data_IF_847727557014
#
_entry.id   IF_847727557014
#
_cell.length_a   1.000
_cell.length_b   1.000
_cell.length_c   1.000
_cell.angle_alpha   90.00
_cell.angle_beta   90.00
_cell.angle_gamma   90.00
#
_symmetry.space_group_name_H-M   'P 1'
#
loop_
_entity.id
_entity.type
_entity.pdbx_description
1 polymer ?
#
# COMPACT_ATOMS: atom_id res chain seq x y z
N UNK A 1 -22.10 12.20 -24.04
CA UNK A 1 -21.69 12.99 -23.45
C UNK A 1 -22.07 12.50 -21.81
N UNK A 2 -22.71 11.36 -21.34
CA UNK A 2 -22.72 10.70 -20.06
C UNK A 2 -21.78 9.76 -19.94
N UNK A 3 -21.39 8.96 -21.32
CA UNK A 3 -19.83 8.11 -21.32
C UNK A 3 -19.09 8.63 -20.96
N UNK A 4 -18.94 10.06 -21.97
CA UNK A 4 -17.64 10.74 -21.47
C UNK A 4 -17.13 11.13 -20.46
N UNK A 5 -18.03 11.70 -19.64
CA UNK A 5 -18.17 12.30 -18.18
C UNK A 5 -18.18 10.90 -17.35
N UNK A 6 -18.30 9.76 -17.15
CA UNK A 6 -17.59 8.96 -16.98
C UNK A 6 -16.61 8.33 -16.89
N UNK A 7 -16.04 8.13 -18.40
CA UNK A 7 -14.65 7.90 -17.98
C UNK A 7 -13.71 8.96 -17.88
N UNK A 8 -14.17 9.83 -17.92
CA UNK A 8 -12.80 11.19 -17.12
C UNK A 8 -13.02 10.88 -15.91
N UNK A 9 -14.24 10.73 -15.09
CA UNK A 9 -14.52 10.59 -13.92
C UNK A 9 -13.27 9.15 -13.51
N UNK A 10 -13.58 7.93 -13.83
CA UNK A 10 -12.65 6.41 -13.56
C UNK A 10 -11.01 7.60 -14.08
N UNK A 11 -10.59 7.83 -14.87
CA UNK A 11 -8.96 8.15 -14.96
C UNK A 11 -8.99 9.70 -14.40
N UNK A 12 -9.94 9.93 -13.64
CA UNK A 12 -9.27 11.10 -12.71
C UNK A 12 -9.25 10.26 -11.13
N UNK A 13 -10.10 8.99 -10.67
CA UNK A 13 -10.09 8.14 -9.68
C UNK A 13 -8.75 7.46 -9.69
N UNK A 14 -7.95 7.01 -10.97
CA UNK A 14 -7.13 6.08 -11.09
C UNK A 14 -6.08 7.28 -10.95
N UNK A 15 -5.74 8.28 -11.40
CA UNK A 15 -5.17 8.80 -11.36
C UNK A 15 -4.62 9.44 -9.65
N UNK A 16 -5.45 9.68 -8.99
CA UNK A 16 -5.58 9.60 -7.75
C UNK A 16 -4.77 8.59 -7.03
N UNK A 17 -5.93 7.39 -7.16
CA UNK A 17 -5.08 6.55 -6.22
C UNK A 17 -4.05 5.54 -6.85
N UNK A 18 -3.15 5.84 -8.06
CA UNK A 18 -2.18 5.21 -8.58
C UNK A 18 -1.01 6.46 -8.80
N UNK A 19 -0.41 6.08 -7.71
CA UNK A 19 1.15 7.44 -7.55
C UNK A 19 1.98 6.94 -6.73
N UNK A 20 3.35 7.48 -7.12
CA UNK A 20 4.24 7.25 -6.79
C UNK A 20 4.68 7.26 -5.04
N UNK A 21 5.18 6.35 -4.94
CA UNK A 21 6.02 6.49 -3.01
C UNK A 21 6.72 6.05 -3.01
N UNK A 22 7.64 6.44 -2.06
CA UNK A 22 9.01 6.02 -1.18
C UNK A 22 8.66 5.63 -0.24
N UNK A 23 9.56 4.37 0.21
CA UNK A 23 9.42 3.87 1.79
C UNK A 23 7.33 3.54 1.70
N UNK A 24 7.51 3.07 3.00
CA UNK A 24 5.65 3.62 4.04
C UNK A 24 5.54 4.69 4.00
N UNK A 25 4.08 4.68 3.82
CA UNK A 25 3.31 6.56 3.41
C UNK A 25 2.86 6.29 5.19
N UNK A 26 2.78 5.27 6.32
CA UNK A 26 2.47 5.74 7.61
C UNK A 26 4.06 6.26 8.72
N UNK A 27 4.98 5.86 8.53
CA UNK A 27 6.25 6.20 8.95
C UNK A 27 6.61 7.45 8.60
N UNK A 28 6.59 7.79 6.89
CA UNK A 28 6.56 9.22 6.51
C UNK A 28 5.76 10.35 7.08
N UNK A 29 4.81 9.93 6.90
CA UNK A 29 3.44 10.83 7.91
C UNK A 29 3.68 11.27 9.23
N UNK A 30 4.38 10.09 9.70
CA UNK A 30 4.76 10.28 11.55
C UNK A 30 5.69 11.48 11.61
N UNK A 31 6.94 11.57 10.90
CA UNK A 31 7.96 11.85 10.49
C UNK A 31 7.62 13.76 9.98
N UNK A 32 6.52 13.61 9.09
CA UNK A 32 5.70 14.89 8.73
C UNK A 32 5.47 15.45 10.04
N UNK A 33 4.36 14.65 10.49
CA UNK A 33 4.25 15.48 11.76
C UNK A 33 5.02 15.92 12.58
N UNK A 34 6.25 15.02 13.62
CA UNK A 34 7.47 15.58 13.58
C UNK A 34 8.17 16.80 13.46
N UNK A 35 8.31 16.75 12.42
CA UNK A 35 8.76 17.83 11.11
C UNK A 35 8.10 19.30 11.78
N UNK A 36 6.90 18.76 11.72
CA UNK A 36 5.70 20.39 11.65
C UNK A 36 5.68 21.12 13.04
N UNK A 37 5.78 19.92 13.91
CA UNK A 37 5.80 20.16 15.45
C UNK A 37 7.35 20.93 15.75
N UNK A 38 8.54 20.25 15.24
CA UNK A 38 9.79 20.47 15.58
C UNK A 38 9.66 22.04 14.91
N UNK A 39 9.49 22.18 13.57
CA UNK A 39 9.60 23.48 13.15
C UNK A 39 8.78 24.78 13.76
N UNK A 40 7.46 24.66 14.25
CA UNK A 40 6.78 25.41 14.79
C UNK A 40 7.76 26.00 16.49
N UNK A 41 8.35 24.66 17.05
CA UNK A 41 8.69 24.65 18.20
C UNK A 41 10.21 25.74 18.22
N UNK A 42 11.11 25.64 17.02
CA UNK A 42 12.05 26.57 16.08
C UNK A 42 13.38 26.33 17.13
N UNK A 43 13.21 25.28 17.76
CA UNK A 43 14.45 24.65 18.52
C UNK A 43 14.56 22.80 18.68
N UNK A 44 15.58 22.27 18.44
CA UNK A 44 15.76 20.92 19.16
C UNK A 44 14.83 20.72 19.99
N UNK A 45 13.97 19.76 20.03
CA UNK A 45 13.30 19.14 21.08
C UNK A 45 13.84 18.24 22.19
N UNK A 46 13.34 18.28 23.36
CA UNK A 46 14.73 17.62 24.11
C UNK A 46 13.41 16.04 24.55
N UNK A 47 12.35 16.25 24.34
CA UNK A 47 11.22 15.33 24.27
C UNK A 47 10.26 15.46 23.15
N UNK A 48 9.57 14.10 22.63
CA UNK A 48 8.50 14.03 21.88
C UNK A 48 7.54 12.75 22.18
N UNK A 49 6.40 13.58 22.18
CA UNK A 49 4.77 12.61 22.71
C UNK A 49 4.70 12.37 21.31
N UNK A 50 4.47 11.06 20.43
CA UNK A 50 3.54 10.64 19.41
C UNK A 50 2.67 9.69 19.47
N UNK A 51 1.32 10.13 19.31
CA UNK A 51 0.22 9.49 19.85
C UNK A 51 -0.33 9.06 18.21
N UNK A 52 -0.98 7.79 18.62
CA UNK A 52 -0.94 7.20 17.25
C UNK A 52 -2.75 6.49 17.46
N UNK A 53 -2.99 6.79 15.89
CA UNK A 53 -4.28 5.56 16.07
C UNK A 53 -4.04 4.09 15.67
N UNK A 54 -4.27 3.49 16.27
CA UNK A 54 -4.30 1.40 16.02
C UNK A 54 -3.91 1.39 15.01
N UNK A 55 -4.29 1.51 13.55
CA UNK A 55 -3.68 1.41 12.25
C UNK A 55 -2.74 1.80 11.63
N UNK A 56 -2.40 3.07 12.09
CA UNK A 56 -1.07 4.18 12.16
C UNK A 56 0.05 3.13 13.06
N UNK A 57 -0.33 3.03 14.24
CA UNK A 57 1.17 2.22 14.71
C UNK A 57 1.10 0.75 14.52
N UNK A 58 0.21 -0.36 14.00
CA UNK A 58 0.45 -1.24 13.78
C UNK A 58 0.97 -0.91 12.54
N UNK A 59 0.80 -0.12 11.37
CA UNK A 59 1.48 -0.33 10.26
C UNK A 59 2.90 0.50 10.12
N UNK A 60 3.47 1.63 10.65
CA UNK A 60 4.12 2.24 10.52
C UNK A 60 5.68 1.51 11.37
N UNK A 61 5.21 0.42 13.20
CA UNK A 61 5.99 0.20 13.65
C UNK A 61 7.20 -1.06 13.01
N UNK A 62 6.56 -1.49 11.87
CA UNK A 62 7.85 -2.55 11.58
C UNK A 62 8.53 -2.44 10.15
N UNK A 63 8.45 -1.15 9.93
CA UNK A 63 8.36 -1.28 8.07
C UNK A 63 10.03 -0.44 8.43
N UNK A 64 11.13 -0.91 7.32
CA UNK A 64 12.22 0.04 7.32
C UNK A 64 11.89 1.20 6.84
N UNK A 65 12.83 2.24 7.55
CA UNK A 65 12.90 3.58 6.77
C UNK A 65 13.91 4.20 5.67
N UNK A 66 13.63 4.51 4.61
CA UNK A 66 14.03 4.60 3.58
C UNK A 66 15.49 5.17 3.83
N UNK A 67 16.56 5.16 3.34
CA UNK A 67 17.90 5.52 3.27
C UNK A 67 18.55 5.24 4.62
N UNK A 68 18.18 4.67 5.96
CA UNK A 68 18.78 4.83 7.38
C UNK A 68 19.08 3.06 7.40
N UNK A 69 18.58 2.14 6.74
CA UNK A 69 18.94 1.20 7.15
C UNK A 69 18.39 0.58 8.70
N UNK A 70 17.55 0.90 8.92
CA UNK A 70 16.66 0.93 10.60
C UNK A 70 15.07 0.70 10.24
N UNK A 71 14.78 0.04 11.36
CA UNK A 71 13.01 -0.50 11.07
C UNK A 71 12.29 0.09 12.63
N UNK A 72 11.43 0.84 12.04
CA UNK A 72 10.46 1.12 12.88
C UNK A 72 10.39 2.98 13.09
N UNK A 73 9.42 3.31 14.12
CA UNK A 73 9.38 4.66 14.19
C UNK A 73 10.57 5.59 14.76
N UNK A 74 11.15 5.03 16.00
CA UNK A 74 12.29 5.99 16.58
C UNK A 74 13.03 7.11 16.26
N UNK A 75 13.22 6.53 14.77
CA UNK A 75 14.54 7.17 13.50
C UNK A 75 13.83 7.56 12.24
N UNK A 76 12.08 7.10 12.44
CA UNK A 76 11.65 8.63 11.56
C UNK A 76 11.19 9.78 12.22
N UNK A 77 10.82 9.60 13.71
CA UNK A 77 10.54 10.73 14.34
C UNK A 77 11.98 11.42 14.71
N UNK A 78 13.05 10.77 15.13
CA UNK A 78 14.35 11.29 15.34
C UNK A 78 14.54 12.49 13.88
N UNK A 79 14.74 11.87 12.73
CA UNK A 79 14.85 12.38 11.46
C UNK A 79 13.98 13.50 11.13
N UNK A 80 12.64 13.37 11.14
CA UNK A 80 11.38 13.95 11.59
C UNK A 80 11.84 15.61 11.87
N UNK A 81 12.34 15.84 13.58
CA UNK A 81 13.01 16.93 14.17
C UNK A 81 14.33 17.31 13.66
N UNK A 82 14.96 16.16 13.13
CA UNK A 82 16.34 16.92 12.77
C UNK A 82 16.54 17.51 11.57
N UNK A 83 15.67 16.73 10.40
CA UNK A 83 16.22 17.76 9.13
C UNK A 83 15.03 17.33 8.65
N UNK A 84 13.54 16.88 8.32
CA UNK A 84 12.46 17.13 8.28
C UNK A 84 11.82 18.43 7.84
N UNK A 85 11.90 18.43 6.86
CA UNK A 85 10.72 19.70 5.87
C UNK A 85 9.88 19.60 5.52
N UNK A 86 8.26 20.14 6.14
CA UNK A 86 7.06 19.82 5.85
C UNK A 86 6.67 19.81 4.76
N UNK A 87 7.26 20.71 4.40
CA UNK A 87 7.07 21.58 2.41
C UNK A 87 7.30 20.12 1.48
N UNK A 88 7.66 19.29 2.41
CA UNK A 88 8.52 18.55 1.47
C UNK A 88 7.23 17.04 1.45
N UNK A 89 6.34 17.27 2.17
CA UNK A 89 5.36 15.87 2.95
C UNK A 89 5.49 14.71 2.75
N UNK A 90 5.46 13.65 2.02
CA UNK A 90 6.01 12.41 2.42
C UNK A 90 7.49 11.91 1.76
N UNK A 91 7.91 12.95 1.33
CA UNK A 91 9.34 12.91 1.10
C UNK A 91 10.24 14.04 1.81
N UNK A 92 9.56 14.03 3.07
CA UNK A 92 10.09 14.59 4.59
C UNK A 92 11.41 14.17 4.77
N UNK A 93 12.31 13.31 4.64
CA UNK A 93 13.38 12.87 4.83
C UNK A 93 14.46 12.85 3.30
N UNK A 94 13.80 13.39 2.26
CA UNK A 94 15.01 13.20 0.81
C UNK A 94 16.23 13.96 1.05
N UNK A 95 16.12 14.85 2.33
CA UNK A 95 17.70 15.40 1.81
C UNK A 95 18.31 14.82 3.22
N UNK A 96 18.42 13.55 3.29
CA UNK A 96 18.93 12.48 4.29
C UNK A 96 20.49 12.39 3.84
N UNK A 97 21.02 12.59 4.83
CA UNK A 97 22.49 12.18 4.41
C UNK A 97 23.34 11.10 5.46
N UNK A 98 24.50 10.72 5.09
CA UNK A 98 24.90 9.58 6.56
C UNK A 98 25.51 10.54 7.71
N UNK A 99 25.40 11.90 7.35
CA UNK A 99 25.93 12.48 9.05
C UNK A 99 24.08 12.81 10.06
N UNK A 100 23.39 13.19 9.13
CA UNK A 100 22.16 13.38 9.46
C UNK A 100 21.55 11.96 10.81
N UNK A 101 22.05 10.54 9.66
CA UNK A 101 21.32 9.63 9.77
C UNK A 101 22.55 9.17 11.34
N UNK A 102 23.47 9.66 11.53
CA UNK A 102 24.62 9.28 12.90
C UNK A 102 23.86 10.49 14.31
N UNK A 103 23.73 11.59 13.35
CA UNK A 103 23.05 12.48 14.45
C UNK A 103 21.28 11.59 14.91
N UNK A 104 20.71 11.33 13.85
CA UNK A 104 18.90 10.52 14.27
C UNK A 104 19.43 9.63 15.12
N UNK A 105 20.51 8.77 15.03
CA UNK A 105 20.80 7.40 15.69
C UNK A 105 21.14 7.72 17.45
N UNK A 106 22.09 9.09 17.41
CA UNK A 106 22.61 9.87 18.83
C UNK A 106 21.31 10.35 19.46
N UNK A 107 20.61 11.03 18.65
CA UNK A 107 18.93 11.58 19.18
C UNK A 107 18.02 10.59 19.66
N UNK A 108 18.17 9.58 19.24
CA UNK A 108 17.36 8.61 19.84
C UNK A 108 17.75 8.00 21.27
N UNK A 109 18.78 7.74 21.29
CA UNK A 109 19.81 7.64 22.72
C UNK A 109 19.66 8.76 23.58
N UNK A 110 19.70 10.27 23.23
CA UNK A 110 19.94 11.40 24.47
C UNK A 110 18.42 11.55 24.42
N UNK A 111 17.50 11.84 23.37
CA UNK A 111 16.27 12.32 23.98
C UNK A 111 14.60 11.50 23.76
N UNK A 112 13.94 11.84 24.90
CA UNK A 112 13.05 11.06 25.19
C UNK A 112 11.59 10.78 24.40
N UNK A 113 11.81 9.98 23.19
CA UNK A 113 11.09 9.83 22.61
C UNK A 113 10.13 8.74 23.38
N UNK A 114 8.76 9.15 23.31
CA UNK A 114 7.31 7.94 23.65
C UNK A 114 6.34 8.10 22.51
N UNK A 115 6.65 6.85 21.93
CA UNK A 115 5.22 6.79 20.96
C UNK A 115 4.35 5.61 21.32
N UNK A 116 2.90 6.04 21.75
CA UNK A 116 1.75 5.69 22.34
C UNK A 116 0.11 5.31 21.30
N UNK A 117 -0.58 4.37 21.48
CA UNK A 117 -1.56 4.41 21.20
C UNK A 117 -2.32 5.15 21.53
N UNK A 118 -3.30 6.46 20.91
CA UNK A 118 -4.17 7.28 21.34
C UNK A 118 -5.32 6.56 21.80
N UNK A 119 -5.97 6.54 22.66
CA UNK A 119 -7.02 6.51 23.23
C UNK A 119 -8.68 7.04 23.12
N UNK A 120 -9.55 6.59 22.55
CA UNK A 120 -10.86 6.92 22.57
C UNK A 120 -11.15 7.30 20.88
N UNK A 121 -9.81 7.34 19.84
CA UNK A 121 -9.84 7.76 18.46
C UNK A 121 -10.64 6.68 17.66
N UNK A 122 -11.53 7.40 17.16
CA UNK A 122 -12.27 6.84 15.76
C UNK A 122 -11.76 6.59 14.77
N UNK A 123 -10.80 7.84 14.39
CA UNK A 123 -10.10 7.71 13.00
C UNK A 123 -9.35 6.65 12.62
N UNK A 124 -9.26 6.47 11.80
CA UNK A 124 -8.29 4.76 11.48
C UNK A 124 -7.03 5.85 11.04
N UNK A 125 -6.77 6.90 10.41
CA UNK A 125 -5.49 7.84 10.43
C UNK A 125 -5.54 8.57 11.23
N UNK A 126 -4.77 9.00 12.15
CA UNK A 126 -4.84 9.89 13.07
C UNK A 126 -3.28 9.76 13.48
N UNK A 127 -2.36 10.74 13.72
CA UNK A 127 -0.94 10.92 14.26
C UNK A 127 -0.78 12.13 15.03
N UNK A 128 -0.68 12.16 16.17
CA UNK A 128 -0.68 13.60 17.04
C UNK A 128 0.88 13.76 17.25
N UNK A 129 2.25 14.69 17.57
CA UNK A 129 2.78 15.02 17.96
C UNK A 129 3.03 16.45 18.46
N UNK A 130 3.73 15.92 19.70
CA UNK A 130 3.78 16.93 20.49
C UNK A 130 4.88 16.87 20.93
N UNK A 131 6.17 18.17 20.67
CA UNK A 131 7.50 18.24 21.09
C UNK A 131 7.67 19.47 22.33
N UNK A 132 9.05 18.84 23.15
CA UNK A 132 8.80 19.93 24.30
C UNK A 132 10.52 20.09 24.27
N UNK A 133 10.80 21.51 24.46
CA UNK A 133 12.23 21.89 24.61
C UNK A 133 12.39 23.15 25.91
N UNK A 134 12.68 22.24 27.31
CA UNK A 134 12.59 23.33 28.23
C UNK A 134 11.13 23.94 28.80
N UNK A 135 10.78 24.68 28.83
CA UNK A 135 9.16 25.42 28.58
C UNK A 135 8.52 25.76 27.57
N UNK A 136 8.92 25.49 26.49
CA UNK A 136 8.48 25.58 25.12
C UNK A 136 7.48 24.37 24.88
N UNK A 137 6.35 24.40 24.20
CA UNK A 137 5.93 23.15 23.26
C UNK A 137 5.60 23.55 22.00
N UNK A 138 5.30 22.36 21.36
CA UNK A 138 4.59 22.82 20.22
C UNK A 138 4.10 21.18 19.78
N UNK A 139 2.97 21.62 18.87
CA UNK A 139 1.92 20.44 18.71
C UNK A 139 1.53 20.16 17.35
N UNK A 140 1.16 19.04 16.80
CA UNK A 140 0.87 19.12 15.65
C UNK A 140 -0.10 18.06 15.37
N UNK A 141 -1.33 17.92 14.56
CA UNK A 141 -2.17 16.80 14.35
C UNK A 141 -2.47 16.08 12.80
N UNK A 142 -2.15 15.25 12.49
CA UNK A 142 -2.30 14.80 10.60
C UNK A 142 -3.38 14.14 11.08
N UNK A 143 -4.77 13.72 10.72
CA UNK A 143 -5.87 13.34 10.19
C UNK A 143 -6.49 13.11 8.83
N UNK A 144 -7.23 12.15 9.19
CA UNK A 144 -7.62 11.73 7.82
C UNK A 144 -6.53 11.17 6.37
N UNK A 145 -6.11 12.20 5.87
CA UNK A 145 -4.90 11.41 4.98
C UNK A 145 -3.55 12.04 5.23
N UNK A 146 -2.61 11.20 5.02
CA UNK A 146 -1.44 11.07 5.67
C UNK A 146 -0.36 12.45 5.20
N UNK A 147 -1.39 13.51 4.63
CA UNK A 147 -0.43 15.06 4.57
C UNK A 147 -1.54 16.19 4.85
N UNK A 148 -2.71 15.25 5.40
CA UNK A 148 -3.48 16.48 5.85
C UNK A 148 -3.36 17.18 7.60
N UNK A 149 -2.95 18.31 7.41
CA UNK A 149 -3.02 18.82 8.97
C UNK A 149 -4.02 19.62 9.49
N UNK A 150 -4.54 19.09 10.47
CA UNK A 150 -5.75 19.36 10.84
C UNK A 150 -5.55 20.35 11.98
N UNK A 151 -4.50 20.23 12.82
CA UNK A 151 -4.28 21.03 14.10
C UNK A 151 -2.54 21.27 14.24
N UNK A 152 -2.33 22.47 14.72
CA UNK A 152 -1.18 23.38 15.33
C UNK A 152 -0.90 24.13 16.27
N UNK A 153 -0.54 23.81 17.10
CA UNK A 153 -0.52 25.13 18.04
C UNK A 153 1.27 25.00 18.75
N UNK A 154 1.58 26.44 19.08
CA UNK A 154 3.19 26.60 19.77
C UNK A 154 2.63 27.42 21.02
N UNK A 155 2.86 26.97 22.37
CA UNK A 155 3.09 27.65 23.64
C UNK A 155 1.30 27.94 23.94
N UNK A 156 0.59 27.19 23.33
CA UNK A 156 -1.03 27.47 23.65
C UNK A 156 -1.30 28.50 22.74
N UNK A 157 -0.56 29.00 21.74
CA UNK A 157 -0.95 30.09 20.34
C UNK A 157 -1.46 28.82 19.19
N UNK A 158 -2.66 28.59 19.17
CA UNK A 158 -3.17 27.75 18.22
C UNK A 158 -2.81 28.50 16.58
N UNK A 159 -2.09 27.77 15.98
CA UNK A 159 -1.75 28.12 14.32
C UNK A 159 -2.58 27.55 13.27
N UNK A 160 -3.60 26.79 13.78
CA UNK A 160 -4.40 25.90 12.58
C UNK A 160 -5.18 24.77 13.44
N UNK A 161 -6.71 25.24 13.06
CA UNK A 161 -7.72 24.31 13.85
C UNK A 161 -8.59 24.53 12.60
N UNK A 162 -8.83 22.95 12.53
CA UNK A 162 -9.76 22.36 11.15
C UNK A 162 -10.17 21.01 11.68
N UNK A 163 -9.88 20.82 13.11
CA UNK A 163 -10.56 19.73 13.59
C UNK A 163 -12.61 19.63 13.69
N UNK A 164 -12.41 18.92 12.55
CA UNK A 164 -13.96 18.82 12.78
C UNK A 164 -14.67 17.59 13.94
N UNK A 165 -16.04 18.29 14.07
CA UNK A 165 -16.46 16.63 14.91
C UNK A 165 -16.98 15.56 14.19
N UNK A 166 -16.58 14.60 13.98
CA UNK A 166 -17.33 13.23 13.38
C UNK A 166 -16.70 12.88 12.39
N UNK A 167 -15.12 12.80 11.87
CA UNK A 167 -14.57 12.27 10.45
C UNK A 167 -14.40 13.30 9.53
N UNK A 168 -13.66 13.13 8.38
CA UNK A 168 -13.50 13.87 7.17
C UNK A 168 -14.72 13.06 6.45
N UNK A 169 -16.15 13.67 5.73
CA UNK A 169 -17.21 13.39 5.22
C UNK A 169 -16.19 12.50 3.38
N UNK A 170 -16.79 11.42 3.90
CA UNK A 170 -16.47 10.38 2.13
C UNK A 170 -16.62 11.42 1.36
N UNK A 171 -15.63 11.53 0.63
CA UNK A 171 -15.93 11.82 -1.01
C UNK A 171 -17.01 11.76 -1.79
N UNK A 172 -18.54 11.74 -1.35
CA UNK A 172 -19.71 11.56 -1.68
C UNK A 172 -19.31 11.57 -3.39
N UNK A 173 -18.90 12.58 -4.27
CA UNK A 173 -18.46 12.93 -5.54
C UNK A 173 -17.80 12.05 -6.46
N UNK A 174 -17.41 10.44 -5.47
CA UNK A 174 -16.15 9.55 -6.06
C UNK A 174 -17.53 8.64 -6.93
N UNK A 175 -16.56 8.38 -8.14
CA UNK A 175 -17.85 7.17 -9.04
C UNK A 175 -17.79 5.78 -8.04
N UNK A 176 -18.82 5.00 -8.44
CA UNK A 176 -18.97 3.56 -7.40
C UNK A 176 -18.93 2.76 -8.57
N UNK A 177 -17.53 1.85 -8.53
CA UNK A 177 -17.69 1.02 -9.57
C UNK A 177 -18.00 0.03 -9.16
N UNK A 178 -18.63 -1.15 -10.36
CA UNK A 178 -19.05 -2.37 -10.47
C UNK A 178 -17.71 -3.30 -11.28
N UNK A 179 -17.56 -4.37 -11.60
CA UNK A 179 -16.64 -5.46 -12.02
C UNK A 179 -17.02 -5.28 -13.63
N UNK A 180 -18.40 -4.78 -14.11
CA UNK A 180 -18.48 -4.73 -15.62
C UNK A 180 -18.14 -3.38 -16.00
N UNK A 181 -18.20 -2.58 -15.14
CA UNK A 181 -17.71 -0.77 -15.38
C UNK A 181 -15.94 -1.19 -15.43
N UNK A 182 -15.60 -1.90 -14.58
CA UNK A 182 -13.67 -1.83 -15.02
C UNK A 182 -13.40 -2.63 -16.15
N UNK A 183 -14.11 -3.80 -16.31
CA UNK A 183 -13.88 -4.78 -17.49
C UNK A 183 -14.00 -3.60 -18.85
N UNK A 184 -15.58 -3.19 -18.94
CA UNK A 184 -15.76 -2.47 -20.12
C UNK A 184 -14.87 -1.45 -20.43
N UNK A 185 -14.46 -0.16 -19.39
CA UNK A 185 -13.38 1.10 -19.23
C UNK A 185 -11.96 0.29 -19.56
N UNK A 186 -11.18 -0.77 -19.11
CA UNK A 186 -10.24 -1.17 -19.68
C UNK A 186 -9.93 -1.96 -21.06
N UNK A 187 -11.09 -2.44 -21.63
CA UNK A 187 -11.28 -2.68 -22.64
C UNK A 187 -11.45 -1.44 -24.07
N UNK A 188 -12.28 -0.89 -23.60
CA UNK A 188 -12.64 0.50 -25.01
C UNK A 188 -12.17 1.84 -24.67
N UNK A 189 -11.37 2.10 -23.21
CA UNK A 189 -10.68 3.50 -23.53
C UNK A 189 -9.71 3.42 -24.58
N UNK A 190 -9.73 5.08 -25.23
CA UNK A 190 -8.63 5.36 -25.55
C UNK A 190 -7.11 4.78 -25.58
N UNK A 191 -6.22 4.16 -25.89
CA UNK A 191 -4.74 3.84 -25.67
C UNK A 191 -4.06 5.18 -25.02
N UNK A 192 -4.32 6.47 -25.44
CA UNK A 192 -3.63 7.95 -25.39
C UNK A 192 -4.38 8.10 -24.22
N UNK A 193 -5.40 7.72 -23.55
CA UNK A 193 -5.96 8.34 -22.55
C UNK A 193 -5.46 7.43 -21.36
N UNK A 194 -5.12 6.15 -21.02
CA UNK A 194 -4.43 5.50 -20.54
C UNK A 194 -3.46 4.75 -20.40
N UNK A 195 -2.69 4.93 -21.23
CA UNK A 195 -0.86 4.61 -21.44
C UNK A 195 -0.39 4.95 -20.21
N UNK A 196 -0.45 6.60 -19.84
CA UNK A 196 -0.17 6.32 -18.05
C UNK A 196 0.41 5.22 -17.61
N UNK A 197 -0.60 4.59 -17.32
CA UNK A 197 -0.45 3.23 -16.77
C UNK A 197 1.12 2.49 -16.26
N UNK A 198 1.39 2.73 -17.93
CA UNK A 198 2.72 1.66 -18.44
C UNK A 198 3.43 2.47 -16.92
N UNK A 199 3.59 3.49 -16.67
CA UNK A 199 4.39 3.97 -15.55
C UNK A 199 4.84 2.77 -13.97
N UNK A 200 3.95 2.21 -14.07
CA UNK A 200 3.47 1.79 -13.12
C UNK A 200 4.81 0.82 -12.96
N UNK A 201 4.84 -0.47 -14.06
CA UNK A 201 6.07 -1.20 -14.79
C UNK A 201 7.04 -0.37 -14.58
N UNK A 202 7.40 0.91 -14.85
CA UNK A 202 8.82 1.15 -15.23
C UNK A 202 9.01 1.47 -13.35
N UNK A 203 8.23 1.90 -12.59
CA UNK A 203 9.01 2.00 -11.07
C UNK A 203 9.01 0.73 -10.58
N UNK A 204 8.00 -0.03 -10.56
CA UNK A 204 7.80 -1.55 -9.65
C UNK A 204 9.03 -2.24 -10.55
N UNK A 205 9.18 -2.74 -11.38
CA UNK A 205 10.42 -3.35 -12.03
C UNK A 205 11.36 -3.23 -11.75
N UNK A 206 11.53 -1.50 -11.58
CA UNK A 206 13.07 -0.98 -11.11
C UNK A 206 13.53 -1.51 -9.61
N UNK A 207 12.46 -1.20 -8.76
CA UNK A 207 12.46 -1.47 -7.49
C UNK A 207 13.12 -3.27 -7.50
N UNK A 208 12.05 -4.00 -8.23
CA UNK A 208 12.37 -5.30 -8.29
C UNK A 208 14.21 -5.44 -9.02
N UNK A 209 14.21 -4.95 -9.51
CA UNK A 209 15.98 -4.89 -10.03
C UNK A 209 16.89 -4.49 -9.06
N UNK A 210 17.24 -3.41 -8.57
CA UNK A 210 17.62 -2.95 -7.45
C UNK A 210 17.99 -4.19 -6.39
N UNK A 211 16.51 -4.58 -5.92
CA UNK A 211 16.42 -5.57 -4.53
C UNK A 211 17.06 -6.91 -5.53
N UNK A 212 16.99 -7.58 -5.83
CA UNK A 212 17.82 -8.67 -6.89
C UNK A 212 19.15 -8.44 -6.94
N UNK A 213 19.66 -7.22 -7.11
CA UNK A 213 21.15 -6.73 -6.73
C UNK A 213 21.45 -6.39 -5.86
N UNK A 214 20.54 -5.82 -4.88
CA UNK A 214 20.83 -5.94 -3.62
C UNK A 214 20.66 -6.70 -2.38
N UNK A 215 20.47 -6.34 -1.29
CA UNK A 215 19.81 -7.25 -0.34
C UNK A 215 19.25 -6.35 0.95
N UNK A 216 18.05 -6.72 0.20
CA UNK A 216 16.48 -5.80 1.36
C UNK A 216 15.75 -6.67 1.82
N UNK A 217 15.17 -6.38 2.49
CA UNK A 217 13.79 -7.04 3.43
C UNK A 217 14.51 -8.70 3.80
N UNK A 218 13.86 -9.52 3.35
CA UNK A 218 14.05 -11.50 3.70
C UNK A 218 15.10 -11.61 2.33
N UNK A 219 15.39 -10.87 1.36
CA UNK A 219 15.66 -11.29 -0.22
C UNK A 219 15.10 -12.55 -0.80
N UNK A 220 13.64 -12.36 -0.25
CA UNK A 220 12.64 -13.73 -0.91
C UNK A 220 12.61 -13.82 -2.67
N UNK A 221 12.35 -12.68 -3.45
CA UNK A 221 12.60 -12.53 -4.69
C UNK A 221 13.86 -12.51 -5.28
N UNK A 222 14.64 -12.51 -4.50
CA UNK A 222 16.54 -12.79 -4.85
C UNK A 222 16.62 -14.11 -4.63
N UNK A 223 16.12 -14.97 -3.92
CA UNK A 223 15.60 -16.17 -3.52
C UNK A 223 15.22 -17.32 -4.61
N UNK A 224 14.13 -16.49 -5.19
CA UNK A 224 13.45 -17.09 -5.75
C UNK A 224 13.93 -17.53 -7.11
N UNK A 225 15.08 -16.53 -7.62
CA UNK A 225 16.25 -16.36 -8.45
C UNK A 225 17.23 -16.99 -9.11
N UNK A 226 17.52 -17.69 -7.50
CA UNK A 226 18.66 -18.80 -7.60
C UNK A 226 18.89 -20.22 -8.51
N UNK A 227 19.63 -20.88 -8.51
CA UNK A 227 19.42 -22.09 -9.08
C UNK A 227 18.87 -22.97 -8.83
N UNK A 228 18.72 -23.17 -7.21
CA UNK A 228 18.22 -24.45 -6.40
C UNK A 228 17.01 -24.03 -6.60
N UNK A 229 16.42 -22.41 -6.27
CA UNK A 229 14.95 -22.22 -6.75
C UNK A 229 14.20 -22.73 -8.01
N UNK A 230 15.61 -22.10 -8.89
CA UNK A 230 14.99 -22.89 -10.03
C UNK A 230 14.61 -24.74 -10.22
N UNK A 231 15.66 -25.37 -9.79
CA UNK A 231 15.72 -26.81 -9.69
C UNK A 231 14.34 -27.61 -8.81
N UNK A 232 13.42 -26.49 -7.57
CA UNK A 232 12.27 -26.63 -7.31
C UNK A 232 11.27 -26.55 -8.22
N UNK A 233 11.35 -24.99 -8.51
CA UNK A 233 10.18 -24.55 -9.42
C UNK A 233 10.15 -24.26 -11.08
N UNK A 234 11.07 -24.71 -11.37
CA UNK A 234 11.49 -24.07 -13.20
C UNK A 234 12.27 -23.02 -13.01
N UNK A 235 12.57 -22.74 -14.03
CA UNK A 235 13.11 -21.49 -14.42
C UNK A 235 11.55 -21.04 -15.54
N UNK A 236 10.88 -20.23 -14.95
CA UNK A 236 9.40 -20.06 -15.57
C UNK A 236 8.55 -19.14 -15.15
N UNK A 237 7.55 -18.77 -16.37
CA UNK A 237 7.18 -17.21 -15.63
C UNK A 237 6.49 -17.30 -14.60
N UNK A 238 6.25 -18.60 -13.90
CA UNK A 238 5.60 -18.61 -12.14
C UNK A 238 6.91 -18.04 -11.24
N UNK A 239 8.22 -18.76 -11.39
CA UNK A 239 9.35 -18.47 -10.39
C UNK A 239 9.47 -16.74 -10.82
N UNK A 240 9.50 -16.41 -11.92
CA UNK A 240 9.76 -15.14 -12.35
C UNK A 240 8.65 -13.82 -11.93
N UNK A 241 7.13 -14.41 -12.27
CA UNK A 241 6.14 -13.54 -11.23
C UNK A 241 6.86 -13.41 -10.00
N UNK A 242 6.79 -14.68 -9.34
CA UNK A 242 6.92 -14.55 -7.65
C UNK A 242 8.23 -13.83 -6.90
N UNK A 243 9.27 -14.09 -8.08
CA UNK A 243 11.14 -13.52 -8.00
C UNK A 243 10.46 -12.04 -7.69
N UNK A 244 9.79 -11.07 -9.19
CA UNK A 244 10.00 -9.53 -9.51
C UNK A 244 9.39 -9.17 -7.98
N UNK A 245 7.66 -9.70 -8.17
CA UNK A 245 6.95 -8.82 -7.21
C UNK A 245 7.43 -9.13 -5.69
N UNK A 246 8.09 -10.26 -5.32
CA UNK A 246 8.72 -10.13 -3.81
C UNK A 246 9.92 -9.10 -3.81
N UNK A 247 11.11 -9.46 -4.94
CA UNK A 247 11.67 -8.84 -4.59
C UNK A 247 11.60 -6.72 -4.59
N UNK A 248 10.38 -6.39 -5.63
CA UNK A 248 9.91 -4.94 -5.28
C UNK A 248 9.64 -4.38 -3.84
N UNK A 249 8.98 -5.76 -3.12
CA UNK A 249 8.76 -5.88 -2.00
C UNK A 249 9.51 -5.62 -1.14
N UNK A 250 10.55 -6.66 -1.20
CA UNK A 250 11.60 -6.40 -0.30
C UNK A 250 12.51 -5.27 -0.30
N UNK A 251 12.68 -4.59 -1.42
CA UNK A 251 13.28 -3.02 -1.69
C UNK A 251 12.36 -2.46 -1.02
N UNK A 252 11.41 -2.07 -0.90
CA UNK A 252 10.63 -1.33 -0.21
C UNK A 252 9.98 -1.28 1.14
N UNK A 253 9.88 -2.45 1.45
CA UNK A 253 9.73 -2.89 3.09
C UNK A 253 11.48 -2.84 3.99
N UNK A 254 12.26 -3.02 2.91
CA UNK A 254 13.49 -2.89 3.74
C UNK A 254 14.16 -1.38 3.58
N UNK A 255 13.58 -0.24 3.25
CA UNK A 255 14.04 0.96 3.15
C UNK A 255 14.70 1.33 2.22
N UNK A 256 14.60 0.77 1.08
CA UNK A 256 15.50 1.05 -0.41
C UNK A 256 14.71 2.60 -0.40
N UNK A 257 15.88 3.60 -0.48
CA UNK A 257 15.56 4.90 -1.65
C UNK A 257 14.92 5.08 -2.96
N UNK A 258 14.04 4.32 -3.52
CA UNK A 258 13.42 4.34 -4.25
C UNK A 258 11.97 4.06 -4.70
N UNK A 259 11.37 5.11 -5.65
CA UNK A 259 9.72 4.95 -5.98
C UNK A 259 9.41 3.64 -6.12
N UNK A 260 8.09 3.33 -5.72
CA UNK A 260 7.39 2.27 -5.99
C UNK A 260 6.01 2.94 -6.38
N UNK A 261 5.59 2.59 -7.91
CA UNK A 261 3.62 2.89 -8.11
C UNK A 261 3.01 2.33 -7.16
N UNK A 262 2.11 2.89 -6.01
CA UNK A 262 1.43 2.76 -5.28
C UNK A 262 -0.21 2.59 -5.73
N UNK A 263 -1.09 1.59 -5.30
CA UNK A 263 -2.68 1.67 -5.47
C UNK A 263 -3.28 1.74 -4.11
N UNK A 264 -4.21 3.00 -4.40
CA UNK A 264 -4.76 2.98 -3.09
C UNK A 264 -4.30 3.26 -1.72
N UNK A 265 -3.15 3.86 -1.92
CA UNK A 265 -2.32 4.37 -1.03
C UNK A 265 -1.41 3.63 -0.39
N UNK A 266 -1.29 2.39 -0.81
CA UNK A 266 -0.21 1.05 -0.92
C UNK A 266 0.91 0.88 -1.87
N UNK A 267 1.96 1.04 -1.57
CA UNK A 267 3.23 0.85 -2.83
C UNK A 267 3.03 -1.26 -2.66
N UNK A 268 3.14 -1.93 -1.91
CA UNK A 268 2.50 -3.08 -1.96
C UNK A 268 1.45 -3.71 -2.94
N UNK A 269 0.48 -3.03 -2.92
CA UNK A 269 -0.69 -3.38 -3.40
C UNK A 269 -0.41 -2.79 -5.15
N UNK A 270 0.53 -1.64 -5.41
CA UNK A 270 0.69 -1.22 -6.42
C UNK A 270 1.78 -1.90 -7.27
N UNK A 271 2.51 -2.45 -6.59
CA UNK A 271 3.53 -3.62 -6.52
C UNK A 271 2.71 -5.12 -7.26
N UNK A 272 1.87 -5.25 -6.24
CA UNK A 272 0.81 -6.67 -6.55
C UNK A 272 0.23 -6.45 -7.58
N UNK A 273 -0.15 -5.27 -8.00
CA UNK A 273 -1.14 -5.13 -9.29
C UNK A 273 -0.38 -4.76 -10.50
N UNK A 274 0.66 -4.55 -10.64
CA UNK A 274 1.78 -4.30 -11.62
C UNK A 274 2.27 -5.73 -11.97
N UNK A 275 3.77 -6.14 -11.14
CA UNK A 275 4.91 -7.01 -11.38
C UNK A 275 4.03 -7.83 -12.23
N UNK A 276 2.74 -9.04 -11.47
CA UNK A 276 2.51 -10.23 -11.83
C UNK A 276 1.81 -10.09 -13.56
N UNK A 277 1.52 -8.90 -13.92
CA UNK A 277 0.93 -8.59 -14.97
C UNK A 277 2.12 -8.14 -16.16
N UNK A 278 2.58 -7.59 -15.97
CA UNK A 278 4.18 -7.23 -16.40
C UNK A 278 4.82 -8.25 -16.70
N UNK A 279 5.60 -9.03 -15.90
CA UNK A 279 6.19 -9.94 -16.20
C UNK A 279 5.55 -11.07 -17.26
N UNK A 280 3.94 -11.25 -16.81
CA UNK A 280 3.94 -11.96 -17.68
C UNK A 280 3.31 -12.31 -19.47
N UNK A 281 3.14 -10.60 -19.11
CA UNK A 281 2.88 -9.65 -20.77
C UNK A 281 4.59 -9.99 -21.60
N UNK A 282 5.69 -9.53 -20.74
CA UNK A 282 6.50 -9.73 -21.49
C UNK A 282 7.28 -11.09 -21.66
N UNK A 283 6.91 -12.13 -20.95
CA UNK A 283 7.34 -13.65 -20.97
C UNK A 283 6.72 -13.98 -22.27
N UNK A 284 5.66 -13.97 -22.10
CA UNK A 284 4.11 -14.43 -23.14
C UNK A 284 4.19 -13.60 -24.83
N UNK A 285 5.25 -12.59 -24.70
CA UNK A 285 5.42 -11.66 -25.82
C UNK A 285 3.84 -11.01 -26.28
N UNK A 286 3.15 -10.61 -25.24
CA UNK A 286 2.12 -9.68 -25.88
C UNK A 286 2.39 -8.16 -25.62
N UNK A 287 1.63 -8.17 -26.97
CA UNK A 287 1.91 -6.66 -27.44
C UNK A 287 1.73 -5.51 -25.90
N UNK A 288 1.87 -4.15 -26.57
CA UNK A 288 1.72 -2.77 -25.64
C UNK A 288 0.57 -2.79 -24.96
N UNK A 289 -0.32 -2.80 -26.08
CA UNK A 289 -1.64 -2.15 -26.16
C UNK A 289 -2.63 -3.42 -25.30
N UNK A 290 -2.37 -5.05 -25.11
CA UNK A 290 -2.95 -5.82 -23.95
C UNK A 290 -2.12 -5.68 -22.58
N UNK A 291 -0.95 -5.09 -22.86
CA UNK A 291 -0.27 -4.87 -21.20
C UNK A 291 -1.22 -3.48 -20.96
N UNK A 292 -1.00 -2.60 -21.61
CA UNK A 292 -1.62 -1.27 -20.88
C UNK A 292 -3.26 -1.75 -20.80
N UNK A 293 -4.09 -2.23 -21.07
CA UNK A 293 -5.26 -2.65 -20.84
C UNK A 293 -4.83 -3.85 -19.59
N UNK A 294 -4.42 -4.76 -19.19
CA UNK A 294 -4.31 -5.59 -18.32
C UNK A 294 -3.62 -5.24 -17.18
N UNK A 295 -2.61 -4.05 -17.68
CA UNK A 295 -2.42 -3.31 -15.94
C UNK A 295 -3.40 -2.43 -15.63
N UNK A 296 -4.47 -1.71 -16.65
CA UNK A 296 -5.58 -1.16 -16.39
C UNK A 296 -6.61 -1.70 -15.70
N UNK A 297 -6.72 -2.76 -16.26
CA UNK A 297 -7.64 -3.65 -15.74
C UNK A 297 -7.35 -4.32 -14.14
N UNK A 298 -6.14 -4.57 -14.14
CA UNK A 298 -5.65 -5.23 -12.88
C UNK A 298 -5.67 -3.91 -11.65
N UNK A 299 -5.15 -2.80 -11.64
CA UNK A 299 -5.19 -1.47 -10.65
C UNK A 299 -6.68 -1.01 -10.65
N UNK A 300 -7.83 -0.87 -11.96
CA UNK A 300 -9.03 -0.79 -11.28
C UNK A 300 -9.67 -1.76 -10.60
N UNK A 301 -9.55 -2.68 -10.72
CA UNK A 301 -10.32 -3.87 -9.92
C UNK A 301 -9.42 -3.96 -8.86
N UNK A 302 -8.59 -3.39 -8.32
CA UNK A 302 -7.77 -3.16 -6.74
C UNK A 302 -8.55 -2.08 -6.24
N UNK A 303 -8.59 -0.85 -6.89
CA UNK A 303 -9.21 0.34 -6.36
C UNK A 303 -10.77 -0.06 -6.29
N UNK A 304 -11.54 -0.83 -6.82
CA UNK A 304 -12.80 -1.18 -7.17
C UNK A 304 -12.67 -1.52 -5.41
N UNK A 305 -12.46 -3.17 -5.34
CA UNK A 305 -12.53 -3.70 -3.95
C UNK A 305 -12.38 -2.57 -3.16
N UNK A 306 -11.36 -1.95 -2.33
CA UNK A 306 -10.77 -0.74 -2.08
C UNK A 306 -12.11 0.25 -1.55
N UNK A 307 -12.70 0.31 -2.62
CA UNK A 307 -14.07 1.07 -2.24
C UNK A 307 -15.00 1.00 -1.49
N UNK A 308 -14.99 -0.52 -1.42
CA UNK A 308 -15.83 -0.89 -0.29
C UNK A 308 -15.34 -1.83 0.98
N UNK A 309 -14.16 -1.94 0.62
CA UNK A 309 -13.08 -2.54 1.76
C UNK A 309 -12.89 -0.88 2.87
N UNK A 310 -12.36 -0.10 2.67
CA UNK A 310 -11.44 1.18 2.95
C UNK A 310 -10.20 0.94 2.50
N UNK A 311 -9.73 1.82 3.52
CA UNK A 311 -7.59 2.55 2.89
C UNK A 311 -7.22 1.27 4.13
N UNK A 312 -7.61 0.99 5.65
CA UNK A 312 -6.99 0.46 6.40
C UNK A 312 -8.39 -0.86 7.24
N UNK A 313 -7.36 -2.15 6.81
CA UNK A 313 -8.94 -3.16 7.39
C UNK A 313 -7.52 -4.51 7.43
N UNK A 314 -8.09 -5.16 8.91
CA UNK A 314 -7.44 -6.08 8.77
C UNK A 314 -7.18 -7.27 7.42
N UNK A 315 -8.41 -7.28 6.37
CA UNK A 315 -7.81 -7.69 5.12
C UNK A 315 -6.24 -7.51 5.01
N UNK A 316 -5.63 -8.39 4.24
CA UNK A 316 -4.73 -7.82 3.78
C UNK A 316 -4.53 -6.96 2.41
N UNK A 317 -3.77 -6.24 1.79
CA UNK A 317 -3.84 -5.43 1.37
C UNK A 317 -3.29 -5.74 -0.49
N UNK A 318 -2.66 -7.16 0.10
CA UNK A 318 -2.20 -7.92 -1.06
C UNK A 318 -2.91 -9.19 -1.73
N UNK A 319 -3.88 -9.72 -1.14
CA UNK A 319 -5.32 -9.80 -1.52
C UNK A 319 -5.98 -9.30 -2.46
N UNK A 320 -6.30 -8.36 -2.36
CA UNK A 320 -7.01 -6.94 -3.15
C UNK A 320 -6.34 -7.39 -4.17
N UNK A 321 -4.40 -6.25 -4.51
CA UNK A 321 -4.08 -6.15 -5.48
C UNK A 321 -4.01 -7.18 -6.62
N UNK A 322 -3.79 -8.46 -5.54
CA UNK A 322 -3.49 -10.22 -6.59
C UNK A 322 -5.02 -10.56 -7.09
N UNK A 323 -5.90 -9.97 -6.57
CA UNK A 323 -7.34 -10.33 -7.33
C UNK A 323 -7.24 -9.62 -8.66
N UNK A 324 -6.86 -8.14 -8.59
CA UNK A 324 -6.55 -7.45 -9.84
C UNK A 324 -5.51 -8.27 -10.55
N UNK A 325 -4.58 -8.45 -10.26
CA UNK A 325 -3.31 -9.35 -11.18
C UNK A 325 -3.89 -10.48 -11.83
N UNK A 326 -4.73 -11.18 -10.87
CA UNK A 326 -5.17 -12.31 -11.66
C UNK A 326 -6.38 -12.00 -12.55
N UNK A 327 -7.13 -11.03 -12.73
CA UNK A 327 -8.05 -10.42 -13.93
C UNK A 327 -6.74 -9.72 -15.02
N UNK A 328 -6.01 -9.08 -14.99
CA UNK A 328 -4.63 -8.54 -15.66
C UNK A 328 -4.12 -10.17 -16.42
N UNK A 329 -4.00 -11.03 -15.87
CA UNK A 329 -3.07 -12.15 -16.58
C UNK A 329 -4.25 -13.06 -17.15
N UNK A 330 -5.40 -13.19 -16.62
CA UNK A 330 -6.39 -13.70 -17.16
C UNK A 330 -6.86 -13.37 -18.53
N UNK A 331 -6.82 -12.00 -18.84
CA UNK A 331 -6.64 -11.37 -19.81
C UNK A 331 -5.72 -11.32 -20.91
N UNK A 332 -4.69 -11.57 -20.72
CA UNK A 332 -3.44 -11.44 -21.57
C UNK A 332 -3.28 -12.73 -21.96
N UNK A 333 -3.90 -14.00 -21.24
CA UNK A 333 -4.15 -15.44 -21.40
C UNK A 333 -5.01 -15.85 -22.50
N UNK A 334 -6.41 -14.58 -23.37
CA UNK A 334 -6.73 -14.24 -23.92
C UNK A 334 -8.38 -14.63 -23.34
N UNK A 335 -8.44 -14.83 -21.67
CA UNK A 335 -9.42 -14.64 -21.01
C UNK A 335 -10.83 -13.50 -21.53
N UNK A 336 -11.73 -13.80 -22.29
CA UNK A 336 -13.30 -13.10 -21.75
C UNK A 336 -13.90 -13.03 -20.65
N UNK A 337 -14.60 -11.64 -20.04
CA UNK A 337 -15.20 -11.06 -18.67
C UNK A 337 -15.29 -12.05 -18.38
N UNK A 338 -16.20 -13.61 -18.60
CA UNK A 338 -16.78 -14.25 -17.86
C UNK A 338 -15.44 -15.12 -17.24
N UNK A 339 -14.34 -15.38 -18.06
CA UNK A 339 -13.05 -16.03 -17.42
C UNK A 339 -12.42 -14.83 -16.11
N UNK A 340 -12.61 -13.97 -16.72
CA UNK A 340 -11.70 -12.57 -15.57
C UNK A 340 -12.83 -12.90 -14.44
N UNK A 341 -14.33 -13.01 -14.41
CA UNK A 341 -15.23 -13.35 -13.41
C UNK A 341 -15.15 -14.51 -12.50
N UNK A 342 -14.31 -15.24 -13.24
CA UNK A 342 -14.18 -16.77 -12.66
C UNK A 342 -12.73 -16.86 -12.37
N UNK A 343 -11.68 -16.20 -12.45
CA UNK A 343 -10.54 -15.59 -11.52
C UNK A 343 -11.23 -15.05 -10.41
N UNK A 344 -11.79 -13.70 -10.29
CA UNK A 344 -12.19 -13.69 -8.74
C UNK A 344 -12.72 -13.92 -7.91
N UNK A 345 -13.90 -14.97 -8.58
CA UNK A 345 -14.69 -16.00 -7.81
C UNK A 345 -13.31 -16.99 -6.87
N UNK A 346 -12.24 -17.44 -7.77
CA UNK A 346 -11.18 -18.37 -7.42
C UNK A 346 -10.34 -18.01 -6.52
N UNK A 347 -9.92 -16.29 -6.65
CA UNK A 347 -9.18 -15.94 -5.64
C UNK A 347 -9.97 -15.32 -4.47
N UNK A 348 -11.44 -15.15 -4.36
CA UNK A 348 -12.09 -14.77 -3.29
C UNK A 348 -12.34 -16.41 -2.03
N UNK A 349 -12.30 -17.06 -2.27
CA UNK A 349 -12.15 -18.29 -2.21
C UNK A 349 -10.93 -18.62 -1.10
N UNK A 350 -10.02 -18.44 -1.91
CA UNK A 350 -9.02 -18.71 -1.53
C UNK A 350 -8.35 -17.66 -0.40
N UNK A 351 -8.09 -16.81 -0.68
CA UNK A 351 -7.24 -15.81 0.22
C UNK A 351 -7.96 -15.04 1.32
N UNK A 352 -9.46 -15.44 1.13
CA UNK A 352 -10.08 -14.15 2.26
C UNK A 352 -9.69 -14.19 3.88
N UNK A 353 -8.68 -15.31 4.31
CA UNK A 353 -8.67 -15.21 5.61
C UNK A 353 -6.58 -15.02 5.28
N UNK A 354 -6.38 -14.10 4.32
CA UNK A 354 -4.93 -13.88 4.90
C UNK A 354 -4.87 -12.51 5.71
N UNK A 355 -4.76 -12.06 6.71
CA UNK A 355 -4.54 -11.41 7.60
C UNK A 355 -3.86 -10.28 7.27
N UNK A 356 -3.61 -8.90 7.56
CA UNK A 356 -2.88 -7.64 7.85
C UNK A 356 -2.25 -7.65 9.16
N UNK A 357 -1.29 -7.94 9.48
CA UNK A 357 -0.26 -7.64 10.97
C UNK A 357 0.54 -5.93 10.67
N UNK A 358 0.71 -5.73 9.78
CA UNK A 358 1.64 -3.82 9.58
C UNK A 358 2.35 -3.98 8.34
N UNK A 359 2.77 -3.27 7.76
CA UNK A 359 4.00 -3.17 6.80
C UNK A 359 4.86 -3.95 7.21
N UNK A 360 5.84 -4.42 6.79
CA UNK A 360 7.19 -5.34 7.15
C UNK A 360 7.66 -6.30 6.27
N UNK A 361 9.11 -6.36 6.30
CA UNK A 361 9.94 -6.96 5.65
C UNK A 361 9.10 -8.49 4.85
N UNK A 362 8.27 -9.07 6.26
CA UNK A 362 7.47 -10.50 5.64
C UNK A 362 6.39 -10.14 4.60
N UNK A 363 5.86 -9.27 4.54
CA UNK A 363 4.82 -8.91 3.61
C UNK A 363 5.43 -9.37 1.82
N UNK A 364 6.71 -9.18 1.40
CA UNK A 364 7.30 -10.05 0.66
C UNK A 364 6.67 -12.02 0.43
N UNK A 365 6.78 -12.44 1.86
CA UNK A 365 5.95 -13.40 1.77
C UNK A 365 4.49 -14.06 1.57
N UNK A 366 3.68 -12.69 1.80
CA UNK A 366 2.21 -12.74 1.13
C UNK A 366 2.02 -12.41 0.30
N UNK A 367 2.76 -11.68 -0.30
CA UNK A 367 2.62 -10.97 -1.82
C UNK A 367 2.83 -12.70 -2.67
N UNK A 368 4.08 -13.48 -2.16
CA UNK A 368 4.02 -13.88 -3.07
C UNK A 368 2.89 -15.55 -3.46
N UNK A 369 2.41 -15.72 -1.84
CA UNK A 369 1.04 -16.68 -1.71
C UNK A 369 0.06 -15.69 -2.64
N UNK A 370 -0.39 -14.45 -2.89
CA UNK A 370 -1.32 -14.03 -3.05
C UNK A 370 -0.97 -14.02 -4.87
N UNK A 371 0.30 -13.97 -4.99
CA UNK A 371 0.74 -13.62 -7.23
C UNK A 371 0.42 -15.47 -7.13
N UNK A 372 0.66 -15.92 -6.73
CA UNK A 372 0.85 -17.11 -7.08
C UNK A 372 -0.32 -18.10 -7.17
N UNK A 373 -0.99 -17.63 -6.45
CA UNK A 373 -2.80 -17.91 -6.18
C UNK A 373 -3.26 -17.49 -7.59
N UNK A 374 -3.00 -15.76 -7.64
CA UNK A 374 -3.71 -15.08 -8.76
C UNK A 374 -3.08 -15.70 -9.97
N UNK A 375 -2.54 -16.25 -10.40
CA UNK A 375 -1.76 -17.24 -11.74
C UNK A 375 -2.50 -18.48 -11.36
N UNK A 376 -2.92 -19.01 -10.92
CA UNK A 376 -3.33 -20.71 -10.56
C UNK A 376 -4.82 -20.52 -10.52
N UNK A 377 -5.45 -18.97 -10.12
CA UNK A 377 -6.63 -18.88 -10.59
C UNK A 377 -6.95 -18.41 -11.85
N UNK A 378 -6.12 -17.96 -12.32
CA UNK A 378 -6.12 -17.35 -13.95
C UNK A 378 -5.85 -18.65 -14.78
N UNK A 379 -5.21 -19.83 -14.53
CA UNK A 379 -5.00 -21.08 -15.51
C UNK A 379 -6.55 -21.90 -15.14
N UNK A 380 -7.18 -21.90 -13.93
CA UNK A 380 -8.70 -22.37 -13.90
C UNK A 380 -10.08 -22.04 -14.40
N UNK A 381 -9.74 -20.49 -14.26
CA UNK A 381 -10.25 -19.24 -14.98
C UNK A 381 -10.51 -19.72 -16.57
N UNK A 382 -9.14 -19.89 -17.32
CA UNK A 382 -9.01 -20.29 -18.41
C UNK A 382 -9.52 -21.60 -19.07
N UNK A 383 -9.42 -22.82 -18.16
CA UNK A 383 -10.30 -24.12 -18.51
C UNK A 383 -11.48 -24.30 -18.56
N UNK A 384 -12.05 -23.29 -17.86
CA UNK A 384 -13.60 -22.75 -17.57
C UNK A 384 -13.95 -23.51 -16.13
N UNK A 385 -13.36 -23.50 -14.94
CA UNK A 385 -13.18 -23.77 -14.08
C UNK A 385 -13.12 -22.60 -12.80
N UNK A 386 -14.38 -23.08 -11.94
CA UNK A 386 -14.48 -21.90 -11.14
C UNK A 386 -15.25 -22.48 -9.81
N UNK A 387 -15.05 -21.73 -8.79
CA UNK A 387 -15.46 -22.34 -7.43
C UNK A 387 -16.86 -21.35 -7.66
N UNK A 388 -17.82 -22.52 -6.83
CA UNK A 388 -19.68 -21.86 -7.00
C UNK A 388 -20.14 -21.58 -6.24
N UNK A 389 -20.72 -21.22 -6.25
CA UNK A 389 -22.01 -20.62 -4.70
C UNK A 389 -22.46 -21.63 -3.99
N UNK A 390 -22.31 -22.74 -4.21
CA UNK A 390 -22.18 -23.88 -3.37
C UNK A 390 -20.80 -23.88 -2.45
N UNK A 391 -19.96 -22.98 -2.33
CA UNK A 391 -19.09 -23.50 -2.04
C UNK A 391 -18.65 -21.98 -0.97
N UNK A 392 -18.70 -22.36 0.36
CA UNK A 392 -18.33 -20.98 1.31
C UNK A 392 -18.79 -19.73 0.78
N UNK A 393 -18.32 -18.91 0.67
CA UNK A 393 -18.36 -17.28 0.78
C UNK A 393 -18.70 -16.38 -0.71
N UNK A 394 -18.37 -17.86 -1.64
CA UNK A 394 -18.55 -17.23 -3.18
C UNK A 394 -20.21 -17.60 -3.78
N UNK A 395 -20.60 -16.04 -4.51
CA UNK A 395 -22.01 -15.99 -5.30
C UNK A 395 -21.62 -16.53 -6.61
N UNK A 396 -22.61 -15.94 -7.44
CA UNK A 396 -22.80 -16.81 -8.60
C UNK A 396 -22.48 -15.09 -9.15
N UNK A 397 -22.64 -14.42 -8.65
CA UNK A 397 -22.54 -12.67 -9.05
C UNK A 397 -21.10 -12.69 -8.98
N UNK A 398 -20.24 -11.69 -9.28
CA UNK A 398 -18.70 -11.40 -8.90
C UNK A 398 -18.73 -10.23 -8.14
N UNK A 399 -19.68 -8.97 -8.21
CA UNK A 399 -19.42 -8.12 -7.67
C UNK A 399 -20.46 -8.49 -6.09
N UNK A 400 -21.25 -9.05 -6.05
CA UNK A 400 -21.40 -9.93 -4.81
C UNK A 400 -20.50 -10.75 -4.08
N UNK A 401 -19.20 -11.23 -4.53
CA UNK A 401 -18.40 -12.21 -4.02
C UNK A 401 -17.07 -10.95 -3.52
N UNK A 402 -17.16 -9.79 -4.43
CA UNK A 402 -16.27 -8.82 -3.65
C UNK A 402 -16.88 -8.30 -2.41
N UNK A 403 -18.15 -7.97 -2.60
CA UNK A 403 -18.96 -7.43 -1.44
C UNK A 403 -18.94 -8.45 -0.33
N UNK A 404 -19.10 -9.85 -0.67
CA UNK A 404 -18.74 -10.62 0.73
C UNK A 404 -17.35 -10.78 1.24
N UNK A 405 -16.69 -10.76 0.26
CA UNK A 405 -15.06 -10.20 0.81
C UNK A 405 -14.83 -9.08 1.58
N UNK A 406 -15.20 -8.20 0.74
CA UNK A 406 -14.95 -6.36 1.24
C UNK A 406 -15.65 -6.54 3.08
N UNK A 407 -17.19 -7.10 3.01
CA UNK A 407 -17.93 -7.12 4.13
C UNK A 407 -17.36 -8.11 5.53
N UNK A 408 -16.50 -9.01 5.16
CA UNK A 408 -15.69 -9.63 6.23
C UNK A 408 -14.26 -8.62 6.42
N UNK A 409 -13.71 -8.24 5.56
CA UNK A 409 -12.41 -7.42 5.90
C UNK A 409 -12.77 -6.27 6.71
N UNK A 410 -13.64 -5.67 6.57
CA UNK A 410 -14.22 -3.91 6.76
C UNK A 410 -14.85 -4.36 8.13
N UNK A 411 -15.78 -5.47 8.11
CA UNK A 411 -16.52 -5.36 9.36
C UNK A 411 -16.24 -6.66 10.30
N UNK A 412 -16.20 -7.79 9.90
CA UNK A 412 -15.76 -8.94 10.56
C UNK A 412 -14.53 -9.18 11.40
N UNK A 413 -13.33 -8.71 10.87
CA UNK A 413 -12.24 -8.30 11.14
C UNK A 413 -11.85 -6.93 11.77
N UNK A 414 -12.52 -6.54 12.19
CA UNK A 414 -12.30 -4.92 13.32
C UNK A 414 -11.59 -5.80 14.37
N UNK A 415 -12.29 -6.83 15.21
CA UNK A 415 -11.81 -7.65 16.23
C UNK A 415 -10.14 -8.04 16.22
N UNK A 416 -10.56 -8.62 14.96
CA UNK A 416 -9.03 -9.40 14.68
C UNK A 416 -7.95 -8.22 14.74
N UNK A 417 -8.26 -6.82 13.71
CA UNK A 417 -7.38 -5.96 13.87
C UNK A 417 -7.00 -5.62 15.54
N UNK A 418 -7.94 -5.21 16.45
CA UNK A 418 -7.59 -4.90 17.88
C UNK A 418 -6.60 -6.14 18.20
N UNK A 419 -6.89 -7.43 18.29
CA UNK A 419 -6.10 -8.62 18.75
C UNK A 419 -4.68 -8.47 17.78
N UNK A 420 -4.72 -8.14 16.56
CA UNK A 420 -3.74 -8.55 16.06
C UNK A 420 -2.27 -6.93 16.41
N UNK A 421 -3.25 -5.96 16.93
CA UNK A 421 -2.49 -4.97 17.76
C UNK A 421 -2.16 -4.86 19.17
N UNK A 422 -3.00 -5.70 19.74
CA UNK A 422 -2.26 -6.66 20.95
C UNK A 422 -1.05 -6.83 21.40
N UNK A 423 -1.08 -8.12 20.18
CA UNK A 423 0.17 -8.89 20.32
C UNK A 423 1.30 -8.35 19.55
N UNK A 424 1.04 -7.58 19.04
CA UNK A 424 2.04 -6.37 18.53
C UNK A 424 2.89 -5.90 19.74
N UNK A 425 2.26 -4.67 20.32
CA UNK A 425 2.55 -4.10 21.22
C UNK A 425 3.02 -4.70 22.87
N UNK A 426 2.79 -5.98 23.33
CA UNK A 426 2.53 -6.39 24.22
C UNK A 426 3.65 -7.97 24.23
N UNK A 427 5.00 -7.79 23.29
CA UNK A 427 5.70 -9.16 22.75
C UNK A 427 6.91 -8.78 22.96
#
# INVERSE_FOLDING_TARGET
MQEMKTRERIIALVNKEVVPAIGCTEPMAVALCTAKAATLLGKRPDSIEVLLSPNMLKNAMGVGIPGTGMIGLPIAVALGALIGKPEYELEVLKDLTPEALQQGKRYIEDADIDIKLKQGIVEKLYIEVVCHSGKDQAAAIIAGSHTHFVFAERNDEVVLDERQPGGADEDDTEIQLSMRMVYDFAMTAPLDEISFILKTKEYNMRAAELSIKGNYGHCLGKTMDRPMSHGIFGNSIFSHIISRTASACDARMGGAMIPVMSNSGSGNQGICATNPVAVYALENENTEEELIRALMLSHLTAIYIKQSLGKLSALCGCVVASIGSSCGITYLMGGDYQRICNSVKNMVANLTGMICDGAKPSCSLKISSGVSTALLSSLLAMEGRCVTSAEGIVDDDVDRCIHNLTSIGADAMRTTDDMVLNIMTHK
#
